data_IF_268039499125
#
_entry.id   IF_268039499125
#
_cell.length_a   1.000
_cell.length_b   1.000
_cell.length_c   1.000
_cell.angle_alpha   90.00
_cell.angle_beta   90.00
_cell.angle_gamma   90.00
#
_symmetry.space_group_name_H-M   'P 1'
#
loop_
_entity.id
_entity.type
_entity.pdbx_description
1 polymer ?
#
# COMPACT_ATOMS: atom_id res chain seq x y z
N UNK A 1 1.03 -23.80 2.42
CA UNK A 1 0.71 -23.73 0.83
C UNK A 1 2.42 -22.87 0.34
N UNK A 2 2.29 -21.26 0.88
CA UNK A 2 3.58 -20.69 0.23
C UNK A 2 5.23 -21.92 0.63
N UNK A 3 5.43 -22.39 1.72
CA UNK A 3 6.92 -22.95 1.36
C UNK A 3 6.78 -24.28 0.66
N UNK A 4 5.33 -24.82 0.69
CA UNK A 4 5.67 -26.14 -0.43
C UNK A 4 5.66 -26.28 -1.72
N UNK A 5 5.13 -24.91 -2.06
CA UNK A 5 5.09 -24.33 -3.63
C UNK A 5 6.24 -23.78 -3.92
N UNK A 6 6.92 -23.09 -3.10
CA UNK A 6 8.21 -22.49 -3.40
C UNK A 6 9.74 -23.79 -3.27
N UNK A 7 9.53 -24.44 -2.47
CA UNK A 7 10.56 -25.60 -1.97
C UNK A 7 11.23 -24.46 -0.54
N UNK A 8 10.79 -23.84 -0.25
CA UNK A 8 11.68 -23.05 1.07
C UNK A 8 11.21 -22.71 2.36
N UNK A 9 11.92 -22.90 3.00
CA UNK A 9 11.92 -21.99 4.38
C UNK A 9 10.50 -21.48 4.57
N UNK A 10 9.26 -21.47 4.95
CA UNK A 10 8.19 -20.54 4.91
C UNK A 10 7.71 -20.11 6.40
N UNK A 11 7.96 -18.84 7.03
CA UNK A 11 7.44 -18.66 8.18
C UNK A 11 6.11 -17.79 8.43
N UNK A 12 5.25 -17.66 9.15
CA UNK A 12 3.83 -17.30 9.64
C UNK A 12 4.02 -16.67 10.84
N UNK A 13 4.45 -15.79 10.96
CA UNK A 13 4.25 -14.71 11.76
C UNK A 13 3.03 -13.95 12.44
N UNK A 14 2.63 -14.41 13.39
CA UNK A 14 1.08 -14.09 13.57
C UNK A 14 1.54 -13.76 15.02
N UNK A 15 0.29 -12.91 15.71
CA UNK A 15 0.05 -12.16 17.06
C UNK A 15 1.31 -10.89 17.44
N UNK A 16 1.31 -10.28 16.03
CA UNK A 16 2.23 -9.06 16.29
C UNK A 16 1.37 -7.31 15.14
N UNK A 17 0.85 -7.14 16.52
CA UNK A 17 1.30 -7.53 18.20
C UNK A 17 -0.11 -8.10 18.71
N UNK A 18 0.18 -8.93 19.76
CA UNK A 18 0.02 -9.58 20.65
C UNK A 18 -1.38 -8.84 21.31
N UNK A 19 -2.98 -9.11 20.99
CA UNK A 19 -3.90 -8.28 21.51
C UNK A 19 -5.07 -9.28 22.03
N UNK A 20 -5.91 -8.16 22.52
CA UNK A 20 -6.19 -7.36 22.65
C UNK A 20 -5.36 -6.40 23.92
N UNK A 21 -5.16 -5.17 24.26
CA UNK A 21 -3.97 -4.58 25.39
C UNK A 21 -5.49 -3.56 25.82
N UNK A 22 -4.66 -3.49 27.61
CA UNK A 22 -5.35 -2.27 28.20
C UNK A 22 -4.30 -1.39 28.70
N UNK A 23 -4.08 -0.55 28.65
CA UNK A 23 -2.93 0.54 28.73
C UNK A 23 -3.49 1.33 29.79
N UNK A 24 -2.28 1.36 30.71
CA UNK A 24 -3.06 1.79 32.78
C UNK A 24 -3.24 2.91 32.52
N UNK A 25 -2.21 3.81 31.47
CA UNK A 25 -2.74 5.14 31.58
C UNK A 25 -4.17 5.46 30.52
N UNK A 26 -4.76 4.62 30.43
CA UNK A 26 -6.06 4.76 29.48
C UNK A 26 -6.55 5.15 30.75
N UNK A 27 -7.88 6.17 30.94
CA UNK A 27 -8.32 6.37 32.11
C UNK A 27 -9.65 5.52 31.60
N UNK A 28 -9.97 5.52 30.57
CA UNK A 28 -11.49 4.01 30.22
C UNK A 28 -10.96 3.25 30.29
N UNK A 29 -9.37 2.73 30.82
CA UNK A 29 -9.56 1.35 31.11
C UNK A 29 -9.68 0.26 29.90
N UNK A 30 -10.49 0.55 28.81
CA UNK A 30 -10.76 -0.12 27.40
C UNK A 30 -9.83 -0.95 26.71
N UNK A 31 -10.50 -1.92 26.63
CA UNK A 31 -9.83 -3.21 25.69
C UNK A 31 -9.42 -2.66 24.36
N UNK A 32 -8.40 -2.76 23.54
CA UNK A 32 -8.02 -2.15 22.46
C UNK A 32 -7.51 -3.16 21.49
N UNK A 33 -7.72 -3.58 20.38
CA UNK A 33 -6.80 -4.07 19.18
C UNK A 33 -6.71 -3.07 17.87
N UNK A 34 -5.99 -3.48 17.30
CA UNK A 34 -5.58 -2.98 15.96
C UNK A 34 -5.88 -1.93 15.93
N UNK A 35 -6.16 -0.64 14.56
CA UNK A 35 -5.69 0.29 14.80
C UNK A 35 -6.33 1.26 16.54
N UNK A 36 -6.66 0.58 17.14
CA UNK A 36 -7.22 1.05 18.41
C UNK A 36 -6.08 1.46 19.08
N UNK A 37 -4.75 0.31 19.29
CA UNK A 37 -3.78 0.15 19.87
C UNK A 37 -2.88 1.59 19.43
N UNK A 38 -2.92 1.55 17.99
CA UNK A 38 -1.90 2.42 17.16
C UNK A 38 -2.55 3.73 17.65
N UNK A 39 -3.70 4.31 17.37
CA UNK A 39 -4.15 5.64 17.75
C UNK A 39 -3.65 5.95 18.95
N UNK A 40 -3.64 4.73 20.01
CA UNK A 40 -3.40 5.07 21.57
C UNK A 40 -2.02 5.51 21.54
N UNK A 41 -1.18 4.61 21.15
CA UNK A 41 -0.02 4.86 20.82
C UNK A 41 0.96 6.47 19.82
N UNK A 42 -0.01 6.43 19.62
CA UNK A 42 0.26 7.73 18.69
C UNK A 42 -0.23 9.10 19.21
N UNK A 43 -1.58 8.98 20.19
CA UNK A 43 -2.02 9.84 20.84
C UNK A 43 -1.13 10.32 22.19
N UNK A 44 -0.72 9.67 22.82
CA UNK A 44 0.93 9.24 23.64
C UNK A 44 1.81 9.90 23.03
N UNK A 45 2.47 9.64 21.94
CA UNK A 45 3.94 10.07 21.89
C UNK A 45 3.67 12.02 21.47
N UNK A 46 2.09 11.92 20.48
CA UNK A 46 1.65 13.61 19.81
C UNK A 46 2.04 14.11 21.09
N UNK A 47 1.33 13.81 22.06
CA UNK A 47 0.80 14.67 23.59
C UNK A 47 2.51 14.71 24.35
N UNK A 48 3.43 13.76 24.32
CA UNK A 48 4.74 13.89 24.82
C UNK A 48 5.63 12.82 23.68
N UNK A 49 6.63 14.03 23.27
CA UNK A 49 7.50 13.40 21.82
C UNK A 49 8.69 12.36 22.02
N UNK A 50 9.23 12.81 23.55
CA UNK A 50 10.26 12.45 24.08
C UNK A 50 10.48 10.90 23.89
N UNK A 51 9.25 10.58 23.92
CA UNK A 51 9.98 8.60 24.24
C UNK A 51 9.33 8.26 22.72
N UNK A 52 10.03 7.57 22.12
CA UNK A 52 9.86 7.06 20.51
C UNK A 52 8.97 5.42 20.59
N UNK A 53 9.39 5.17 22.67
CA UNK A 53 9.23 3.56 22.69
C UNK A 53 7.92 3.17 22.89
N UNK A 54 7.16 3.94 22.89
CA UNK A 54 5.47 4.26 23.07
C UNK A 54 4.81 3.81 21.76
N UNK A 55 5.68 4.09 20.40
CA UNK A 55 4.79 3.63 19.34
C UNK A 55 4.83 2.23 18.94
N UNK A 56 3.48 1.57 19.31
CA UNK A 56 3.83 0.49 18.70
C UNK A 56 4.26 -0.30 17.30
N UNK A 57 4.78 0.78 16.32
CA UNK A 57 5.68 0.62 15.03
C UNK A 57 6.92 -0.55 15.99
N UNK A 58 7.20 -0.24 16.88
CA UNK A 58 8.89 -0.09 17.29
C UNK A 58 9.03 -1.45 17.30
N UNK A 59 8.05 -2.21 18.64
CA UNK A 59 8.08 -3.36 18.92
C UNK A 59 7.53 -4.60 17.91
N UNK A 60 6.52 -4.07 17.04
CA UNK A 60 5.83 -4.57 15.75
C UNK A 60 7.43 -4.90 14.76
N UNK A 61 7.89 -4.20 14.57
CA UNK A 61 8.97 -4.17 13.41
C UNK A 61 10.15 -5.10 14.55
N UNK A 62 10.44 -4.72 15.42
CA UNK A 62 11.45 -5.99 16.05
C UNK A 62 11.03 -7.28 16.32
N UNK A 63 9.50 -7.26 16.77
CA UNK A 63 9.07 -8.85 16.56
C UNK A 63 9.36 -9.68 15.34
N UNK A 64 9.50 -8.89 13.63
CA UNK A 64 10.10 -9.41 12.75
C UNK A 64 11.17 -9.85 12.49
N UNK A 65 12.00 -8.88 13.21
CA UNK A 65 13.67 -9.35 13.07
C UNK A 65 13.72 -10.62 13.83
N UNK A 66 13.32 -10.11 14.76
CA UNK A 66 13.28 -11.41 15.86
C UNK A 66 12.81 -13.13 15.65
N UNK A 67 12.05 -12.83 14.78
CA UNK A 67 11.39 -13.23 14.07
C UNK A 67 12.73 -14.27 13.09
N UNK A 68 13.34 -13.60 12.06
CA UNK A 68 14.54 -14.10 11.18
C UNK A 68 15.49 -14.54 12.15
N UNK A 69 15.85 -13.93 13.39
CA UNK A 69 16.98 -14.72 14.46
C UNK A 69 16.13 -16.32 14.59
N UNK A 70 15.00 -16.04 14.87
CA UNK A 70 15.23 -17.22 15.79
C UNK A 70 14.82 -18.67 14.55
N UNK A 71 14.11 -18.37 13.49
CA UNK A 71 14.71 -19.06 12.10
C UNK A 71 15.47 -19.51 12.16
N UNK A 72 16.75 -18.62 12.01
CA UNK A 72 18.29 -19.59 11.30
C UNK A 72 18.85 -20.01 12.60
N UNK A 73 18.15 -19.72 13.49
CA UNK A 73 18.62 -20.90 15.03
C UNK A 73 17.96 -22.04 15.25
N UNK A 74 16.79 -22.14 14.69
CA UNK A 74 15.64 -23.06 14.31
C UNK A 74 16.09 -23.94 13.38
N UNK A 75 16.82 -23.56 12.18
CA UNK A 75 17.18 -24.28 10.97
C UNK A 75 18.45 -25.03 11.14
N UNK A 76 19.36 -24.43 12.04
CA UNK A 76 20.93 -24.61 12.27
C UNK A 76 20.31 -26.01 13.63
N UNK A 77 19.30 -25.78 14.50
CA UNK A 77 18.95 -26.74 15.11
C UNK A 77 18.45 -28.22 14.58
N UNK A 78 18.02 -28.35 13.50
CA UNK A 78 17.39 -28.49 12.53
C UNK A 78 18.57 -29.74 11.79
N UNK A 79 19.60 -28.73 11.26
CA UNK A 79 20.63 -29.17 10.34
C UNK A 79 20.61 -29.20 8.96
N UNK A 80 19.38 -27.96 8.78
CA UNK A 80 19.09 -28.16 7.09
C UNK A 80 19.93 -26.72 7.62
N UNK A 81 19.50 -26.17 5.77
CA UNK A 81 20.27 -25.00 5.41
C UNK A 81 19.77 -23.69 6.24
N UNK A 82 20.77 -22.78 6.61
CA UNK A 82 20.54 -21.88 7.12
C UNK A 82 20.28 -20.57 6.32
N UNK A 83 19.07 -20.01 6.35
CA UNK A 83 18.75 -18.68 5.23
C UNK A 83 19.43 -17.57 5.47
N UNK A 84 20.01 -17.03 4.69
CA UNK A 84 20.73 -15.68 4.94
C UNK A 84 19.95 -14.86 4.45
N UNK A 85 19.10 -14.75 3.62
CA UNK A 85 18.49 -13.92 3.08
C UNK A 85 16.99 -14.19 3.10
N UNK A 86 16.02 -12.86 2.95
CA UNK A 86 14.51 -13.07 3.61
C UNK A 86 13.32 -12.32 2.47
N UNK A 87 12.53 -12.66 2.36
CA UNK A 87 11.58 -11.55 1.51
C UNK A 87 10.37 -12.15 2.59
N UNK A 88 10.15 -10.71 2.92
CA UNK A 88 8.96 -10.34 3.80
C UNK A 88 8.03 -9.52 3.27
N UNK A 89 6.81 -10.30 3.78
CA UNK A 89 6.00 -9.87 3.38
C UNK A 89 4.37 -9.72 4.57
N UNK A 90 3.02 -8.87 4.18
CA UNK A 90 2.20 -8.55 4.91
C UNK A 90 1.08 -7.71 4.87
N UNK A 91 -0.11 -8.04 5.48
CA UNK A 91 -1.14 -6.52 5.18
C UNK A 91 -1.85 -6.19 6.34
N UNK A 92 -1.59 -4.52 5.87
CA UNK A 92 -2.56 -3.56 6.57
C UNK A 92 -1.71 -3.25 7.17
N UNK A 93 -1.46 -3.41 9.11
CA UNK A 93 -0.84 -2.81 9.74
C UNK A 93 0.64 -3.98 10.03
N UNK A 94 0.57 -4.88 9.29
CA UNK A 94 1.37 -5.88 9.31
C UNK A 94 2.26 -5.14 7.91
N UNK A 95 1.53 -5.33 6.61
CA UNK A 95 2.37 -4.29 5.99
C UNK A 95 3.03 -3.11 6.08
N UNK A 96 2.42 -2.40 6.89
CA UNK A 96 3.40 -1.73 7.65
C UNK A 96 4.85 -2.19 8.28
N UNK A 97 4.83 -3.08 9.01
CA UNK A 97 5.56 -3.84 9.47
C UNK A 97 6.83 -4.57 8.40
N UNK A 98 6.32 -4.83 7.67
CA UNK A 98 7.12 -4.87 6.41
C UNK A 98 7.67 -4.14 5.97
N UNK A 99 7.08 -2.84 5.43
CA UNK A 99 8.17 -1.82 5.45
C UNK A 99 9.39 -1.59 6.10
N UNK A 100 8.57 -1.33 7.46
CA UNK A 100 10.08 -0.90 8.64
C UNK A 100 10.98 -2.20 8.83
N UNK A 101 10.76 -3.27 8.80
CA UNK A 101 11.32 -4.43 9.21
C UNK A 101 12.38 -4.37 7.54
N UNK A 102 12.13 -4.43 6.41
CA UNK A 102 12.87 -3.88 5.32
C UNK A 102 13.62 -2.99 5.60
N UNK A 103 13.16 -1.56 6.60
CA UNK A 103 14.56 -0.37 6.60
C UNK A 103 15.75 -1.05 7.62
N UNK A 104 14.58 -1.32 8.85
CA UNK A 104 15.72 -2.14 9.91
C UNK A 104 16.70 -2.83 9.74
N UNK A 105 16.31 -3.73 8.85
CA UNK A 105 17.19 -5.21 8.66
C UNK A 105 17.52 -5.29 7.17
N UNK A 106 17.93 -4.13 6.35
CA UNK A 106 18.32 -3.91 5.11
C UNK A 106 19.44 -5.11 4.60
N UNK A 107 19.89 -5.22 5.25
CA UNK A 107 20.74 -6.67 4.85
C UNK A 107 20.75 -7.49 4.68
N UNK A 108 19.60 -8.13 5.45
CA UNK A 108 19.06 -9.63 5.27
C UNK A 108 17.83 -9.50 4.32
N UNK A 109 17.17 -8.10 4.76
CA UNK A 109 15.77 -7.90 3.65
C UNK A 109 16.10 -8.35 2.50
N UNK A 110 16.10 -8.92 1.23
CA UNK A 110 16.08 -8.76 -0.05
C UNK A 110 15.03 -8.54 -1.00
N UNK A 111 13.74 -8.70 -0.57
CA UNK A 111 12.55 -8.08 -0.80
C UNK A 111 11.69 -8.01 -0.26
N UNK A 112 10.64 -7.41 -0.16
CA UNK A 112 9.47 -7.10 0.82
C UNK A 112 8.24 -7.16 -0.26
N UNK A 113 7.30 -7.75 0.56
CA UNK A 113 5.58 -7.09 -0.04
C UNK A 113 4.44 -6.49 0.58
N UNK A 114 4.65 -5.01 0.89
CA UNK A 114 3.89 -4.66 1.86
C UNK A 114 2.61 -4.41 1.47
N UNK A 115 1.08 -5.14 1.61
CA UNK A 115 -0.16 -5.15 0.64
C UNK A 115 -1.30 -4.06 2.02
N UNK A 116 -1.71 -3.89 1.04
CA UNK A 116 -2.63 -2.69 1.37
C UNK A 116 -2.29 -1.96 2.42
N UNK A 117 -1.26 -1.10 2.33
CA UNK A 117 -0.39 0.22 3.04
C UNK A 117 0.50 0.97 2.52
N UNK A 118 -0.12 1.57 1.98
CA UNK A 118 0.47 3.01 0.90
C UNK A 118 0.89 4.48 1.67
N UNK A 119 0.11 4.23 3.08
CA UNK A 119 0.09 5.47 3.81
C UNK A 119 1.53 6.18 4.11
N UNK A 120 2.45 5.66 2.92
CA UNK A 120 3.92 7.11 3.52
C UNK A 120 3.90 8.23 2.59
N UNK A 121 4.56 8.57 3.49
CA UNK A 121 4.29 10.59 2.98
C UNK A 121 3.25 10.73 3.80
N UNK A 122 2.93 10.39 5.15
CA UNK A 122 1.66 10.11 5.80
C UNK A 122 0.88 11.86 6.24
N UNK A 123 1.55 12.38 6.03
CA UNK A 123 1.52 14.13 6.13
C UNK A 123 0.63 14.82 4.61
N UNK A 124 0.95 14.64 3.92
CA UNK A 124 1.29 14.69 2.39
C UNK A 124 -0.37 13.24 2.17
N UNK A 125 0.01 12.34 2.28
CA UNK A 125 -1.61 11.57 2.33
C UNK A 125 -2.56 11.78 3.39
N UNK A 126 -2.60 12.28 4.47
CA UNK A 126 -3.69 13.02 5.19
C UNK A 126 -4.41 13.57 4.51
N UNK A 127 -3.84 14.75 4.42
CA UNK A 127 -4.00 16.15 3.62
C UNK A 127 -4.74 15.41 2.15
N UNK A 128 -4.35 15.04 1.47
CA UNK A 128 -4.90 13.89 0.11
C UNK A 128 -6.23 13.58 0.44
N UNK A 129 -6.22 12.81 1.33
CA UNK A 129 -7.33 11.97 1.75
C UNK A 129 -8.18 13.19 2.20
N UNK A 130 -8.09 13.97 2.95
CA UNK A 130 -9.06 15.01 3.49
C UNK A 130 -9.72 15.75 2.43
N UNK A 131 -8.88 16.19 1.61
CA UNK A 131 -9.18 16.53 0.16
C UNK A 131 -10.27 15.85 -0.93
N UNK A 132 -9.73 14.24 -0.66
CA UNK A 132 -10.60 13.73 -1.50
C UNK A 132 -11.66 13.38 -1.61
N UNK A 133 -12.13 13.62 -0.25
CA UNK A 133 -13.51 12.80 1.03
C UNK A 133 -14.25 13.76 1.46
N UNK A 134 -13.55 14.79 1.71
CA UNK A 134 -14.17 16.29 2.41
C UNK A 134 -14.73 15.43 3.85
N UNK A 135 -13.08 15.07 4.64
CA UNK A 135 -13.19 14.53 5.57
C UNK A 135 -12.34 13.21 5.87
N UNK A 136 -12.83 12.41 6.67
CA UNK A 136 -11.92 11.23 6.84
C UNK A 136 -12.85 10.05 6.66
N UNK A 137 -12.13 8.90 6.26
CA UNK A 137 -13.05 7.53 6.29
C UNK A 137 -13.29 6.65 7.61
N UNK A 138 -14.73 6.51 7.63
CA UNK A 138 -15.28 5.82 8.52
C UNK A 138 -13.99 4.55 9.35
N UNK A 139 -13.04 4.00 8.75
CA UNK A 139 -12.14 3.19 8.91
C UNK A 139 -11.25 3.86 10.00
N UNK A 140 -10.90 5.29 10.04
CA UNK A 140 -10.02 5.77 10.93
C UNK A 140 -10.70 6.20 12.22
N UNK A 141 -11.71 5.49 12.52
CA UNK A 141 -12.98 5.92 13.35
C UNK A 141 -11.90 5.90 15.09
N UNK A 142 -10.90 4.88 15.21
CA UNK A 142 -9.97 4.98 16.13
C UNK A 142 -9.21 6.25 16.53
N UNK A 143 -8.39 6.87 15.16
CA UNK A 143 -7.92 7.84 15.41
C UNK A 143 -8.93 9.28 15.27
N UNK A 144 -9.64 9.35 14.66
CA UNK A 144 -10.75 10.39 15.17
C UNK A 144 -11.17 10.58 16.78
N UNK A 145 -11.74 9.25 17.41
CA UNK A 145 -11.83 9.16 18.49
C UNK A 145 -10.85 9.68 19.56
N UNK A 146 -9.37 9.65 19.04
CA UNK A 146 -8.83 10.27 20.06
C UNK A 146 -7.91 11.49 19.56
N UNK A 147 -8.73 12.26 18.81
CA UNK A 147 -8.53 13.81 17.78
C UNK A 147 -7.11 13.69 17.05
N UNK A 148 -6.46 12.83 16.63
CA UNK A 148 -5.40 12.30 15.99
C UNK A 148 -5.28 12.90 14.65
N UNK A 149 -6.53 13.08 13.95
CA UNK A 149 -6.85 13.89 12.72
C UNK A 149 -6.93 15.16 13.01
N UNK A 150 -7.07 15.93 14.20
CA UNK A 150 -6.52 17.61 14.24
C UNK A 150 -4.82 17.52 14.05
N UNK A 151 -4.29 16.81 14.55
CA UNK A 151 -2.72 17.31 14.58
C UNK A 151 -1.90 16.79 13.01
N UNK A 152 -2.64 16.77 11.90
CA UNK A 152 -2.08 16.51 10.70
C UNK A 152 -0.72 17.62 10.04
N UNK A 153 -1.27 18.40 10.86
CA UNK A 153 0.34 19.73 10.73
C UNK A 153 0.65 19.90 11.70
N UNK A 154 0.50 19.22 13.28
CA UNK A 154 1.18 19.70 14.09
C UNK A 154 2.81 18.84 14.27
N UNK A 155 3.98 20.06 14.74
CA UNK A 155 4.79 18.96 14.52
C UNK A 155 5.05 17.90 15.14
N UNK A 156 4.85 18.03 16.42
CA UNK A 156 4.61 16.34 17.30
C UNK A 156 4.41 15.02 16.39
N UNK A 157 3.31 15.46 15.25
CA UNK A 157 2.90 14.41 14.31
C UNK A 157 4.04 14.49 12.92
N UNK A 158 4.98 15.40 12.78
CA UNK A 158 6.15 15.59 11.55
C UNK A 158 7.17 14.46 13.08
N UNK A 159 7.16 14.87 13.86
CA UNK A 159 8.16 13.74 14.81
C UNK A 159 8.16 12.30 14.72
N UNK A 160 6.47 12.29 14.90
CA UNK A 160 6.24 10.86 14.99
C UNK A 160 6.51 10.13 13.28
N UNK A 161 6.08 10.78 12.39
CA UNK A 161 6.16 10.26 11.26
C UNK A 161 7.74 9.55 10.91
N UNK A 162 8.69 10.49 11.47
CA UNK A 162 10.39 10.40 11.33
C UNK A 162 10.40 8.93 12.15
N UNK A 163 9.86 8.64 12.53
CA UNK A 163 9.92 7.51 13.39
C UNK A 163 9.17 6.21 12.32
N UNK A 164 7.92 6.24 12.19
CA UNK A 164 6.96 5.31 11.37
C UNK A 164 6.67 5.17 10.24
N UNK A 165 6.92 6.07 9.61
CA UNK A 165 6.79 6.64 7.83
C UNK A 165 8.05 5.91 7.22
N UNK A 166 7.83 4.74 6.49
CA UNK A 166 8.29 4.58 5.51
C UNK A 166 9.43 5.46 4.95
N UNK A 167 8.58 6.21 4.74
CA UNK A 167 9.15 7.66 3.67
C UNK A 167 10.20 7.95 4.22
N UNK A 168 10.48 8.38 5.64
CA UNK A 168 11.86 8.90 6.07
C UNK A 168 12.69 7.76 5.68
N UNK A 169 12.62 6.47 5.62
CA UNK A 169 13.85 5.69 5.64
C UNK A 169 13.94 5.28 3.93
N UNK A 170 13.71 5.49 2.83
CA UNK A 170 14.06 5.67 1.64
C UNK A 170 15.62 5.33 1.24
N UNK A 171 17.05 6.14 1.82
CA UNK A 171 18.04 5.63 2.07
C UNK A 171 18.39 3.91 2.03
N UNK A 172 17.03 3.43 3.09
CA UNK A 172 17.91 1.52 3.16
C UNK A 172 17.18 1.53 2.30
N UNK A 173 16.36 1.58 1.59
CA UNK A 173 15.21 0.58 0.56
C UNK A 173 16.12 0.56 -0.78
N UNK A 174 17.76 0.77 -0.62
CA UNK A 174 18.90 0.52 -2.22
C UNK A 174 18.61 -0.98 -2.24
N UNK A 175 18.66 -0.58 -3.61
CA UNK A 175 18.65 -2.30 -4.46
C UNK A 175 17.88 -3.68 -3.97
N UNK A 176 16.79 -2.78 -2.90
CA UNK A 176 15.64 -3.89 -2.28
C UNK A 176 14.58 -4.05 -3.52
N UNK A 177 14.05 -5.36 -3.70
CA UNK A 177 12.74 -5.66 -4.56
C UNK A 177 11.31 -5.25 -4.19
N UNK A 178 10.82 -4.31 -4.50
CA UNK A 178 9.67 -4.06 -3.39
C UNK A 178 8.50 -4.39 -4.24
N UNK A 179 7.43 -5.50 -4.06
CA UNK A 179 6.37 -5.35 -4.65
C UNK A 179 4.95 -4.94 -3.84
N UNK A 180 5.01 -3.68 -4.22
CA UNK A 180 3.46 -2.95 -3.30
C UNK A 180 2.53 -3.54 -4.06
N UNK A 181 1.58 -4.34 -2.99
CA UNK A 181 0.22 -4.84 -3.66
C UNK A 181 -0.93 -3.68 -2.66
N UNK A 182 -2.02 -2.85 -3.46
CA UNK A 182 -3.09 -2.44 -3.21
C UNK A 182 -4.07 -3.11 -3.56
N UNK A 183 -5.47 -2.40 -2.98
CA UNK A 183 -6.69 -2.56 -3.74
C UNK A 183 -7.20 -1.50 -4.29
N UNK A 184 -8.57 -1.16 -5.46
CA UNK A 184 -8.74 -0.09 -5.73
C UNK A 184 -9.84 0.28 -5.32
N UNK A 185 -10.69 0.11 -4.32
CA UNK A 185 -11.61 0.43 -3.57
C UNK A 185 -11.41 0.19 -1.82
N UNK A 186 -10.37 0.02 -1.78
CA UNK A 186 -9.94 0.18 -0.15
C UNK A 186 -10.74 1.28 0.95
N UNK A 187 -11.24 0.82 2.02
CA UNK A 187 -11.31 1.75 3.18
C UNK A 187 -10.69 2.78 3.90
N UNK A 188 -9.49 2.53 4.02
CA UNK A 188 -8.41 2.76 4.77
C UNK A 188 -7.61 3.86 3.52
N UNK A 189 -7.48 3.06 2.30
CA UNK A 189 -6.51 4.14 0.98
C UNK A 189 -6.78 4.04 0.03
N UNK A 190 -6.54 5.86 -0.74
CA UNK A 190 -7.08 6.05 -1.46
C UNK A 190 -6.50 5.31 -2.74
N UNK A 191 -6.64 5.08 -3.37
CA UNK A 191 -5.91 4.23 -4.93
C UNK A 191 -5.31 5.01 -5.46
N UNK A 192 -5.10 6.43 -5.02
CA UNK A 192 -3.82 7.28 -5.83
C UNK A 192 -2.76 7.54 -4.61
N UNK A 193 -3.00 7.30 -3.57
CA UNK A 193 -2.20 8.00 -2.58
C UNK A 193 -0.49 7.21 -2.84
N UNK A 194 -0.26 6.48 -4.21
CA UNK A 194 1.50 6.66 -4.42
C UNK A 194 2.07 7.67 -4.82
N UNK A 195 0.67 8.89 -4.92
CA UNK A 195 1.40 9.83 -5.80
C UNK A 195 2.28 10.90 -5.07
N UNK A 196 1.97 10.36 -3.61
CA UNK A 196 2.70 11.02 -2.98
C UNK A 196 3.98 11.20 -2.43
N UNK A 197 4.40 9.44 -3.17
CA UNK A 197 6.02 8.96 -2.64
C UNK A 197 6.61 7.73 -3.61
N UNK A 198 5.86 7.19 -5.15
CA UNK A 198 6.05 6.49 -5.34
C UNK A 198 7.36 6.75 -6.60
N UNK A 199 7.49 8.33 -7.57
CA UNK A 199 9.04 8.94 -7.61
C UNK A 199 9.91 8.41 -6.89
N UNK A 200 9.96 8.88 -5.53
CA UNK A 200 11.12 8.64 -4.81
C UNK A 200 11.44 7.44 -4.24
N UNK A 201 10.24 6.64 -4.18
CA UNK A 201 10.60 5.05 -4.30
C UNK A 201 11.64 4.80 -5.49
N UNK A 202 11.17 4.72 -6.21
CA UNK A 202 11.89 4.11 -7.94
C UNK A 202 13.33 4.59 -7.70
N UNK A 203 13.61 6.26 -7.14
CA UNK A 203 14.76 6.64 -7.39
C UNK A 203 15.64 5.88 -6.06
N UNK A 204 14.74 5.66 -5.10
CA UNK A 204 15.63 5.29 -3.52
C UNK A 204 16.01 3.69 -3.88
N UNK A 205 15.10 3.20 -4.83
CA UNK A 205 15.00 1.41 -4.74
C UNK A 205 16.07 0.77 -6.38
N UNK A 206 15.71 1.80 -7.06
CA UNK A 206 16.24 1.49 -8.25
C UNK A 206 15.07 0.38 -8.99
N UNK A 207 13.77 0.54 -8.76
CA UNK A 207 12.89 -0.72 -9.50
C UNK A 207 11.99 -0.96 -7.93
N UNK A 208 11.32 -0.85 -7.76
CA UNK A 208 9.56 -1.09 -7.21
C UNK A 208 8.65 -1.79 -8.12
N UNK A 209 7.64 -2.46 -7.96
CA UNK A 209 6.68 -3.36 -8.59
C UNK A 209 5.38 -2.40 -7.85
N UNK A 210 4.37 -2.30 -8.58
CA UNK A 210 2.75 -2.04 -8.07
C UNK A 210 1.96 -3.21 -8.42
N UNK A 211 1.17 -4.17 -7.86
CA UNK A 211 0.15 -4.13 -8.12
C UNK A 211 -1.14 -3.74 -7.45
N UNK A 212 -2.38 -3.16 -8.40
CA UNK A 212 -3.37 -3.13 -7.95
C UNK A 212 -4.86 -4.28 -8.00
N UNK A 213 -4.94 -4.28 -6.69
CA UNK A 213 -6.52 -5.53 -7.12
C UNK A 213 -7.86 -4.90 -7.15
N UNK A 214 -8.46 -4.91 -8.63
CA UNK A 214 -9.71 -4.12 -9.16
C UNK A 214 -10.47 -4.73 -8.32
N UNK A 215 -11.41 -3.92 -7.69
CA UNK A 215 -12.82 -4.31 -7.56
C UNK A 215 -12.38 -5.37 -5.69
N UNK A 216 -11.38 -4.45 -5.09
CA UNK A 216 -10.73 -5.49 -3.66
C UNK A 216 -11.29 -4.27 -2.80
N UNK A 217 -11.72 -4.60 -1.47
CA UNK A 217 -11.69 -3.68 -0.53
C UNK A 217 -10.52 -4.06 0.49
N UNK A 218 -10.71 -3.59 1.30
CA UNK A 218 -8.99 -3.50 2.13
C UNK A 218 -8.48 -4.65 2.57
N UNK A 219 -9.80 -6.41 3.08
CA UNK A 219 -9.51 -7.25 3.06
C UNK A 219 -8.84 -8.09 2.35
N UNK A 220 -9.06 -7.66 1.06
CA UNK A 220 -8.29 -8.24 -0.13
C UNK A 220 -9.51 -9.55 -0.30
N UNK A 221 -10.46 -9.44 0.34
CA UNK A 221 -11.56 -10.57 0.20
C UNK A 221 -11.97 -11.08 -1.34
N UNK A 222 -11.89 -12.44 -1.66
CA UNK A 222 -11.62 -13.00 -2.93
C UNK A 222 -10.86 -13.17 -3.62
N UNK A 223 -9.90 -12.40 -3.22
CA UNK A 223 -8.69 -12.11 -4.27
C UNK A 223 -7.14 -12.64 -3.89
N UNK A 224 -7.59 -13.93 -2.86
CA UNK A 224 -6.84 -14.84 -1.95
C UNK A 224 -5.63 -15.14 -3.01
N UNK A 225 -6.31 -16.17 -4.13
CA UNK A 225 -5.89 -17.02 -5.09
C UNK A 225 -4.95 -15.97 -6.32
N UNK A 226 -5.26 -14.91 -6.76
CA UNK A 226 -4.43 -13.52 -7.59
C UNK A 226 -3.11 -13.50 -6.26
N UNK A 227 -3.61 -13.03 -5.43
CA UNK A 227 -2.13 -12.53 -4.08
C UNK A 227 -1.50 -13.68 -4.10
N UNK A 228 -2.00 -14.81 -3.94
CA UNK A 228 -0.73 -16.02 -3.50
C UNK A 228 0.16 -16.05 -4.74
N UNK A 229 -0.20 -16.24 -6.20
CA UNK A 229 0.14 -16.28 -7.56
C UNK A 229 1.34 -15.37 -7.51
N UNK A 230 0.62 -14.12 -7.74
CA UNK A 230 1.70 -12.92 -7.50
C UNK A 230 2.74 -12.39 -6.59
N UNK A 231 2.43 -12.86 -5.22
CA UNK A 231 3.66 -13.25 -4.24
C UNK A 231 4.55 -14.48 -4.77
N UNK A 232 3.96 -15.50 -5.30
CA UNK A 232 5.09 -16.71 -5.20
C UNK A 232 5.69 -16.37 -6.43
N UNK A 233 5.17 -15.49 -7.65
CA UNK A 233 5.86 -15.27 -8.88
C UNK A 233 7.45 -14.28 -8.50
N UNK A 234 6.91 -13.68 -7.80
CA UNK A 234 7.76 -12.35 -7.42
C UNK A 234 8.91 -12.90 -6.42
N UNK A 235 8.56 -14.07 -5.35
CA UNK A 235 9.28 -14.26 -4.45
C UNK A 235 10.39 -15.27 -5.10
N UNK A 236 9.88 -16.49 -5.96
CA UNK A 236 10.61 -17.45 -7.49
C UNK A 236 11.44 -15.91 -8.06
N UNK A 237 11.43 -15.40 -8.65
CA UNK A 237 12.08 -14.31 -9.25
C UNK A 237 13.23 -13.51 -8.27
N UNK A 238 13.16 -13.47 -7.07
CA UNK A 238 14.32 -13.40 -6.28
C UNK A 238 15.15 -14.14 -5.86
N UNK A 239 14.57 -15.23 -5.95
CA UNK A 239 15.21 -16.60 -5.38
C UNK A 239 16.20 -17.17 -6.59
N UNK A 240 15.43 -16.96 -7.55
CA UNK A 240 16.32 -17.18 -8.72
C UNK A 240 16.85 -16.77 -9.51
N UNK A 241 17.41 -15.65 -8.94
CA UNK A 241 18.16 -13.87 -9.58
C UNK A 241 17.94 -13.92 -10.90
N UNK A 242 16.22 -14.13 -11.53
CA UNK A 242 15.69 -13.53 -12.56
C UNK A 242 15.37 -11.81 -12.51
N UNK A 243 16.00 -11.74 -14.36
CA UNK A 243 15.41 -10.26 -14.36
C UNK A 243 13.99 -10.07 -14.15
N UNK A 244 13.18 -9.00 -13.21
CA UNK A 244 12.13 -9.09 -13.38
C UNK A 244 11.47 -8.03 -14.16
N UNK A 245 10.50 -7.32 -14.66
CA UNK A 245 10.16 -7.08 -15.89
C UNK A 245 10.34 -5.16 -15.61
N UNK A 246 10.45 -4.28 -16.57
CA UNK A 246 10.66 -3.03 -16.38
C UNK A 246 9.18 -2.36 -17.31
N UNK A 247 8.45 -2.05 -16.27
CA UNK A 247 7.51 -1.35 -16.56
C UNK A 247 7.45 -0.33 -16.13
N UNK A 248 7.60 1.11 -16.89
CA UNK A 248 7.74 2.45 -16.48
C UNK A 248 7.17 3.27 -16.94
N UNK A 249 6.27 4.41 -16.37
CA UNK A 249 5.03 5.07 -17.27
C UNK A 249 4.82 6.50 -16.90
N UNK A 250 4.40 7.21 -17.62
CA UNK A 250 3.75 8.76 -17.22
C UNK A 250 2.17 9.04 -16.91
N UNK A 251 2.25 9.52 -16.12
CA UNK A 251 0.85 9.92 -16.09
C UNK A 251 0.36 11.92 -16.32
N UNK A 252 -0.65 12.12 -16.77
CA UNK A 252 -0.60 13.57 -17.03
C UNK A 252 -2.12 14.16 -17.62
N UNK A 253 -2.65 15.00 -17.55
CA UNK A 253 -3.83 15.23 -17.35
C UNK A 253 -4.34 16.71 -17.71
N UNK A 254 -5.29 17.30 -18.99
CA UNK A 254 -5.51 18.47 -18.92
C UNK A 254 -6.93 18.95 -18.94
N UNK A 255 -7.43 19.93 -19.33
CA UNK A 255 -9.13 20.25 -19.12
C UNK A 255 -10.00 19.62 -19.51
N UNK A 256 -9.22 18.76 -20.82
CA UNK A 256 -10.91 17.50 -21.42
C UNK A 256 -10.59 16.09 -21.40
N UNK A 257 -9.02 15.79 -20.76
CA UNK A 257 -8.58 14.02 -20.69
C UNK A 257 -7.34 14.21 -19.59
N UNK A 258 -7.64 12.52 -19.10
CA UNK A 258 -6.16 12.65 -18.92
C UNK A 258 -5.72 11.23 -19.91
N UNK A 259 -4.44 10.82 -19.40
CA UNK A 259 -3.26 10.05 -20.33
C UNK A 259 -2.54 8.95 -19.38
N UNK A 260 -2.47 7.48 -19.48
CA UNK A 260 -1.40 6.93 -19.23
C UNK A 260 -0.80 6.60 -20.07
N UNK A 261 0.46 6.92 -20.51
CA UNK A 261 1.77 6.11 -20.98
C UNK A 261 2.60 4.96 -20.37
N UNK A 262 2.55 3.89 -20.56
CA UNK A 262 2.79 3.04 -19.71
C UNK A 262 4.25 1.95 -21.24
N UNK A 263 5.64 1.77 -20.65
CA UNK A 263 6.59 1.05 -21.39
C UNK A 263 7.30 -0.02 -20.95
N UNK A 264 7.40 -0.61 -21.36
CA UNK A 264 7.51 -1.84 -21.11
C UNK A 264 8.93 -2.17 -21.84
N UNK A 265 10.03 -2.54 -21.39
CA UNK A 265 11.10 -2.47 -21.74
C UNK A 265 12.02 -4.19 -21.75
N UNK A 266 11.48 -4.98 -22.60
CA UNK A 266 12.01 -6.42 -22.69
C UNK A 266 13.29 -6.73 -23.06
N UNK A 267 14.27 -5.72 -23.33
CA UNK A 267 15.46 -6.02 -23.82
C UNK A 267 16.63 -6.95 -22.84
N UNK A 268 16.29 -7.28 -22.00
CA UNK A 268 17.08 -7.91 -20.51
C UNK A 268 15.61 -8.72 -19.83
N UNK A 269 14.54 -8.52 -19.93
CA UNK A 269 13.72 -8.60 -18.86
C UNK A 269 12.79 -9.73 -19.99
N UNK A 270 11.56 -10.21 -19.29
CA UNK A 270 10.77 -11.19 -19.89
C UNK A 270 9.70 -9.97 -20.61
N UNK A 271 9.32 -10.40 -21.62
CA UNK A 271 8.61 -9.91 -22.65
C UNK A 271 6.91 -10.09 -22.34
N UNK A 272 5.91 -8.91 -22.47
CA UNK A 272 4.26 -9.18 -21.41
C UNK A 272 3.64 -9.97 -22.50
N UNK A 273 2.58 -10.74 -21.71
CA UNK A 273 1.76 -11.61 -22.39
C UNK A 273 0.41 -11.17 -23.13
N UNK A 274 0.27 -9.92 -21.94
CA UNK A 274 -0.68 -9.15 -22.12
C UNK A 274 -1.13 -8.09 -21.87
N UNK A 275 -1.61 -6.64 -22.01
CA UNK A 275 -1.78 -5.40 -21.15
C UNK A 275 -3.04 -5.42 -21.74
N UNK A 276 -3.98 -4.87 -20.32
CA UNK A 276 -5.22 -4.27 -20.28
C UNK A 276 -5.42 -2.97 -19.30
N UNK A 277 -6.70 -2.72 -19.07
CA UNK A 277 -6.82 -1.45 -17.88
C UNK A 277 -7.98 -1.54 -17.61
N UNK A 278 -7.98 -0.98 -16.01
CA UNK A 278 -8.89 -0.63 -15.52
C UNK A 278 -9.30 0.55 -15.29
N UNK A 279 -10.71 1.18 -15.42
CA UNK A 279 -11.41 2.55 -14.88
C UNK A 279 -12.64 1.66 -13.93
N UNK A 280 -12.92 3.01 -13.38
CA UNK A 280 -14.36 3.19 -12.59
C UNK A 280 -14.62 4.92 -12.11
N UNK A 281 -15.48 4.99 -12.00
CA UNK A 281 -16.42 6.16 -12.17
C UNK A 281 -16.46 6.36 -10.81
N UNK A 282 -16.96 7.58 -10.13
CA UNK A 282 -17.27 7.83 -8.70
C UNK A 282 -18.88 7.86 -9.30
N UNK A 283 -19.77 7.68 -7.65
CA UNK A 283 -21.46 7.75 -8.28
C UNK A 283 -21.55 8.97 -8.38
N UNK A 284 -21.08 10.37 -7.70
CA UNK A 284 -21.67 11.61 -7.74
C UNK A 284 -20.20 12.55 -6.92
N UNK A 285 -20.59 13.71 -7.32
CA UNK A 285 -19.13 14.94 -7.06
C UNK A 285 -19.23 15.26 -6.22
N UNK A 286 -19.77 14.72 -4.78
CA UNK A 286 -19.92 15.08 -3.44
C UNK A 286 -17.94 14.56 -3.01
N UNK A 287 -17.61 13.70 -3.35
CA UNK A 287 -16.36 12.83 -2.82
C UNK A 287 -15.43 12.43 -4.19
N UNK A 288 -14.51 12.62 -3.92
CA UNK A 288 -13.80 11.31 -5.28
C UNK A 288 -13.82 9.82 -4.45
N UNK A 289 -14.52 9.47 -4.05
CA UNK A 289 -14.42 8.16 -3.12
C UNK A 289 -14.99 6.74 -4.31
N UNK A 290 -14.12 6.09 -4.15
CA UNK A 290 -13.28 5.10 -5.10
C UNK A 290 -13.75 3.93 -3.87
N UNK A 291 -13.71 3.89 -3.02
CA UNK A 291 -14.12 2.93 -1.69
C UNK A 291 -15.40 1.63 -1.93
N UNK A 292 -15.38 0.74 -1.76
CA UNK A 292 -16.15 0.06 -2.26
C UNK A 292 -17.28 -0.02 -0.89
N UNK A 293 -16.62 0.09 0.87
CA UNK A 293 -18.21 0.62 1.41
C UNK A 293 -17.48 2.09 2.19
N UNK A 294 -18.55 2.73 2.37
CA UNK A 294 -18.89 3.98 2.50
C UNK A 294 -19.51 3.63 4.15
N UNK A 295 -19.56 5.24 4.59
CA UNK A 295 -20.75 5.21 6.34
C UNK A 295 -21.51 5.04 5.96
N UNK A 296 -22.47 3.92 6.67
CA UNK A 296 -24.09 4.54 6.88
C UNK A 296 -24.21 5.13 7.19
N UNK A 297 -25.02 6.87 6.75
CA UNK A 297 -25.49 7.63 7.06
C UNK A 297 -26.40 7.36 8.71
N UNK A 298 -27.17 6.34 8.38
CA UNK A 298 -28.29 6.13 9.47
C UNK A 298 -27.88 5.26 10.98
N UNK A 299 -26.92 4.50 10.53
CA UNK A 299 -26.48 3.45 11.51
C UNK A 299 -24.22 4.10 11.96
N UNK A 300 -23.91 4.55 12.57
CA UNK A 300 -22.83 5.15 12.99
C UNK A 300 -21.80 3.97 13.10
N UNK A 301 -20.74 3.82 12.44
CA UNK A 301 -20.31 2.41 12.91
C UNK A 301 -20.30 1.35 11.35
N UNK A 302 -21.49 1.34 11.01
CA UNK A 302 -21.58 0.35 9.91
C UNK A 302 -21.29 0.43 8.71
N UNK A 303 -20.76 0.23 7.81
CA UNK A 303 -20.78 0.52 6.38
C UNK A 303 -21.66 -0.23 5.36
N UNK A 304 -21.78 0.54 4.64
CA UNK A 304 -22.64 0.42 3.44
C UNK A 304 -21.68 0.07 2.01
N UNK A 305 -22.31 -0.64 1.32
CA UNK A 305 -22.04 -0.73 -0.28
C UNK A 305 -22.35 0.84 -0.83
N UNK A 306 -20.81 0.61 -1.63
CA UNK A 306 -20.69 1.78 -2.28
C UNK A 306 -20.16 1.24 -3.96
N UNK A 307 -21.31 0.76 -4.51
CA UNK A 307 -20.64 0.44 -6.10
C UNK A 307 -20.06 0.88 -7.07
N UNK A 308 -18.96 1.13 -6.82
CA UNK A 308 -17.89 2.03 -7.90
C UNK A 308 -17.19 0.58 -8.23
N UNK A 309 -17.37 0.25 -9.53
CA UNK A 309 -16.70 -0.83 -9.68
C UNK A 309 -15.73 -0.71 -10.94
N UNK A 310 -14.57 -1.04 -10.75
CA UNK A 310 -13.85 -1.21 -11.53
C UNK A 310 -13.73 -2.21 -12.96
N UNK A 311 -13.64 -1.33 -14.03
CA UNK A 311 -14.29 -2.16 -15.46
C UNK A 311 -13.25 -2.44 -16.33
N UNK A 312 -12.58 -3.70 -16.82
CA UNK A 312 -11.67 -4.18 -17.37
C UNK A 312 -12.28 -3.27 -19.07
N UNK A 313 -10.88 -3.02 -19.55
CA UNK A 313 -10.88 -2.27 -21.07
C UNK A 313 -9.80 -2.43 -21.87
N UNK A 314 -10.08 -2.14 -23.03
CA UNK A 314 -8.27 -2.72 -23.42
C UNK A 314 -7.50 -1.63 -23.53
N UNK A 315 -6.27 -1.93 -23.95
CA UNK A 315 -5.34 -0.97 -24.00
C UNK A 315 -4.64 -0.56 -25.48
N UNK A 316 -4.67 0.53 -25.85
CA UNK A 316 -3.65 0.75 -26.90
C UNK A 316 -2.19 0.50 -27.24
N UNK A 317 -1.53 -0.20 -28.11
CA UNK A 317 -0.43 -0.51 -28.31
C UNK A 317 0.15 1.07 -28.52
N UNK A 318 0.40 1.79 -28.73
CA UNK A 318 1.08 3.10 -29.53
C UNK A 318 1.96 2.88 -29.80
N UNK A 319 3.02 2.10 -29.92
CA UNK A 319 4.91 1.56 -30.40
C UNK A 319 4.86 0.48 -30.30
N UNK A 320 5.54 -0.35 -30.90
CA UNK A 320 6.11 -2.05 -30.34
C UNK A 320 7.30 -1.97 -31.36
N UNK A 321 8.40 -2.52 -30.62
CA UNK A 321 10.18 -2.47 -31.38
C UNK A 321 10.63 -3.87 -30.81
N UNK A 322 11.48 -4.98 -31.64
CA UNK A 322 11.68 -5.63 -31.20
C UNK A 322 12.19 -6.16 -29.53
N UNK A 323 12.18 -5.03 -28.89
CA UNK A 323 12.99 -4.71 -27.20
C UNK A 323 11.27 -4.24 -26.76
N UNK A 324 11.31 -3.54 -27.14
CA UNK A 324 10.08 -2.52 -26.40
C UNK A 324 8.64 -2.14 -26.53
N UNK A 325 7.58 -2.13 -25.94
CA UNK A 325 6.10 -2.05 -26.10
C UNK A 325 5.32 -0.69 -25.39
N UNK A 326 5.09 0.26 -25.83
CA UNK A 326 4.14 1.24 -25.46
C UNK A 326 2.68 1.13 -25.33
N UNK A 327 2.42 1.19 -24.62
CA UNK A 327 0.57 0.91 -23.74
C UNK A 327 0.19 2.33 -23.48
N UNK A 328 -1.11 2.90 -24.51
CA UNK A 328 -1.62 3.95 -23.82
C UNK A 328 -3.04 4.06 -23.70
N UNK A 329 -3.89 4.51 -22.11
CA UNK A 329 -5.15 4.55 -22.13
C UNK A 329 -4.89 6.02 -22.06
N UNK A 330 -6.71 6.79 -22.75
CA UNK A 330 -6.80 8.20 -22.35
C UNK A 330 -8.32 7.86 -21.94
N UNK A 331 -8.83 8.79 -21.09
CA UNK A 331 -9.66 9.04 -20.45
C UNK A 331 -10.11 10.38 -20.42
N UNK A 332 -11.55 10.79 -21.10
CA UNK A 332 -12.10 12.16 -20.90
C UNK A 332 -12.46 12.55 -19.64
N UNK A 333 -12.58 13.51 -19.26
CA UNK A 333 -12.71 14.04 -18.01
C UNK A 333 -14.36 14.01 -18.17
N UNK A 334 -15.15 12.74 -16.89
CA UNK A 334 -16.58 12.92 -16.89
C UNK A 334 -17.24 14.29 -16.99
N UNK A 335 -18.70 14.46 -17.10
CA UNK A 335 -19.15 15.68 -17.10
C UNK A 335 -19.19 16.06 -15.29
N UNK A 336 -19.66 14.58 -14.57
CA UNK A 336 -19.69 14.60 -13.15
C UNK A 336 -18.63 14.06 -12.31
N UNK A 337 -18.50 14.11 -11.30
CA UNK A 337 -17.53 13.22 -10.28
C UNK A 337 -16.20 13.40 -11.00
N UNK A 338 -15.50 12.18 -10.85
CA UNK A 338 -13.93 11.61 -11.19
C UNK A 338 -14.27 10.12 -11.80
N UNK A 339 -12.81 10.06 -12.88
CA UNK A 339 -12.72 8.96 -13.26
C UNK A 339 -11.59 8.42 -13.23
N UNK A 340 -11.36 7.14 -12.12
CA UNK A 340 -10.11 6.95 -11.82
C UNK A 340 -9.44 5.42 -12.61
N UNK A 341 -8.12 5.27 -13.05
CA UNK A 341 -7.97 4.28 -14.13
C UNK A 341 -6.13 3.83 -13.74
N UNK A 342 -5.98 2.79 -14.43
CA UNK A 342 -4.69 2.27 -14.47
C UNK A 342 -4.63 1.11 -15.53
N UNK A 343 -3.14 1.08 -16.04
CA UNK A 343 -2.64 -0.11 -16.83
C UNK A 343 -2.71 -1.31 -16.11
N UNK A 344 -2.63 -2.84 -16.62
CA UNK A 344 -2.18 -3.86 -16.00
C UNK A 344 -1.66 -4.87 -16.85
N UNK A 345 -0.14 -4.46 -16.86
CA UNK A 345 0.54 -5.37 -17.70
C UNK A 345 0.60 -7.22 -17.10
N UNK A 346 0.42 -7.80 -17.54
CA UNK A 346 0.80 -9.44 -17.22
C UNK A 346 2.26 -9.86 -17.85
N UNK A 347 3.00 -10.24 -17.20
CA UNK A 347 3.94 -11.02 -17.54
C UNK A 347 4.55 -12.50 -16.96
N UNK A 348 5.15 -13.25 -17.86
CA UNK A 348 5.68 -14.59 -17.99
C UNK A 348 6.51 -14.72 -16.40
N UNK A 349 5.62 -15.42 -15.31
CA UNK A 349 6.15 -15.97 -13.84
C UNK A 349 6.95 -16.75 -13.55
N UNK A 350 7.43 -17.07 -12.96
CA UNK A 350 8.58 -18.44 -12.53
C UNK A 350 7.57 -19.66 -12.60
N UNK A 351 7.50 -20.77 -12.96
CA UNK A 351 7.00 -22.03 -12.98
C UNK A 351 5.39 -22.16 -13.60
N UNK A 352 5.08 -20.87 -14.81
CA UNK A 352 4.10 -20.95 -15.61
C UNK A 352 2.96 -20.03 -14.61
N UNK A 353 3.46 -19.19 -13.58
CA UNK A 353 2.41 -18.25 -12.79
C UNK A 353 2.81 -17.28 -14.01
N UNK A 354 1.82 -16.04 -13.39
CA UNK A 354 1.68 -15.01 -13.88
C UNK A 354 2.46 -13.65 -12.87
N UNK A 355 3.08 -12.85 -13.72
CA UNK A 355 3.25 -11.67 -12.70
C UNK A 355 2.26 -10.11 -13.38
N UNK A 356 1.71 -10.60 -12.63
CA UNK A 356 0.74 -9.26 -12.93
C UNK A 356 1.45 -7.93 -11.89
N UNK A 357 1.52 -6.84 -13.23
CA UNK A 357 2.02 -5.54 -12.31
C UNK A 357 1.03 -4.28 -13.22
N UNK A 358 0.63 -3.19 -12.43
CA UNK A 358 0.03 -2.27 -12.36
C UNK A 358 0.63 -0.73 -12.33
N UNK A 359 0.46 0.14 -13.56
CA UNK A 359 0.80 1.77 -12.79
C UNK A 359 0.37 2.28 -11.86
N UNK A 360 0.55 3.37 -11.22
CA UNK A 360 -0.19 3.92 -10.37
C UNK A 360 -1.55 4.52 -11.08
N UNK A 361 -2.42 4.45 -9.82
CA UNK A 361 -3.96 5.06 -10.30
C UNK A 361 -3.52 6.68 -11.33
N UNK A 362 -4.45 6.89 -12.10
CA UNK A 362 -4.74 8.43 -12.16
C UNK A 362 -6.36 8.50 -12.43
N UNK A 363 -6.37 9.92 -11.52
CA UNK A 363 -7.71 10.14 -11.82
C UNK A 363 -8.10 11.33 -11.87
N UNK A 364 -8.79 11.62 -13.43
CA UNK A 364 -9.40 12.77 -13.73
C UNK A 364 -10.84 13.29 -13.71
N UNK A 365 -11.46 14.83 -13.64
CA UNK A 365 -10.20 15.71 -13.69
C UNK A 365 -9.68 15.64 -12.44
N UNK A 366 -7.78 15.72 -12.84
CA UNK A 366 -7.15 16.24 -11.81
C UNK A 366 -7.59 17.59 -10.37
N UNK A 367 -8.43 17.22 -9.59
CA UNK A 367 -9.35 18.55 -9.18
C UNK A 367 -9.84 17.30 -7.68
N UNK A 368 -9.98 18.38 -6.42
CA UNK A 368 -10.50 17.48 -5.72
C UNK A 368 -11.83 18.52 -5.22
N UNK A 369 -12.79 17.98 -4.37
CA UNK A 369 -14.35 18.18 -3.93
C UNK A 369 -14.34 19.75 -2.86
N UNK A 370 -12.77 19.35 -2.34
CA UNK A 370 -12.70 20.19 -1.26
C UNK A 370 -11.15 20.65 -1.04
N UNK A 371 -11.47 22.36 -0.45
CA UNK A 371 -9.94 22.80 -0.12
C UNK A 371 -9.26 21.91 0.75
N UNK A 372 -7.65 22.19 0.88
CA UNK A 372 -7.51 21.62 1.58
C UNK A 372 -7.51 21.95 3.63
N UNK A 373 -7.63 21.09 4.27
CA UNK A 373 -7.46 21.37 5.67
C UNK A 373 -6.07 22.22 6.24
N UNK A 374 -6.11 22.60 7.46
CA UNK A 374 -5.25 23.01 7.82
C UNK A 374 -5.54 22.98 9.65
N UNK A 375 -4.13 22.75 10.28
CA UNK A 375 -4.89 22.88 12.33
C UNK A 375 -5.98 22.04 12.28
N UNK A 376 -6.50 22.59 13.15
CA UNK A 376 -7.93 22.42 13.61
C UNK A 376 -8.79 22.25 12.61
N UNK A 377 -8.64 22.69 11.62
CA UNK A 377 -9.56 21.89 10.83
C UNK A 377 -10.02 20.96 9.95
N UNK A 378 -8.32 20.67 10.16
CA UNK A 378 -8.09 19.18 9.61
C UNK A 378 -8.61 17.72 11.03
N UNK A 379 -9.79 18.18 11.61
CA UNK A 379 -10.69 17.20 12.93
C UNK A 379 -11.95 17.09 11.45
N UNK A 380 -12.15 17.55 10.82
CA UNK A 380 -13.01 17.07 9.89
C UNK A 380 -14.44 15.58 10.40
N UNK A 381 -15.20 15.27 9.56
CA UNK A 381 -15.86 14.28 9.99
C UNK A 381 -15.76 12.84 9.32
N UNK A 382 -16.36 11.66 9.91
CA UNK A 382 -16.57 10.46 9.59
C UNK A 382 -17.30 9.97 8.34
N UNK A 383 -16.87 9.77 6.98
CA UNK A 383 -17.44 9.71 5.95
C UNK A 383 -17.17 8.20 5.02
#
# INVERSE_FOLDING_TARGET
MFAVSSGSIGVDLQDIPNEPIRFVADPTNRSRGEDAIIAWTWKTFIENPDNPYVLLRMPMTKACVRAMDAVQQFAKELGVTVPQKFVIGGASKRGWATWTTAAVDYERVVGAVPIVMDILNIRQNFHHHFRSLNGWTFAFKDYYALNITRYVDHPNLLKMAQIVDPYSYFDRYRNMKILQIQSSGDEFFLPDNEDAFWNDLQVATGGSYLRRLPNAEHSCAGHEISLFFTMRSFYLSIYDNRTLPSLKWIKNSNNTHGYIRATVDFSVGPKPISAFAYHARTLNDKRRDFRLLIADPNRPGHGIANPVIWLNTPVVTEAQTATTIVYSLTIANPMDGWEGFYIQVNFPGADGTVLELTTETQIVPDTYPTNDCSGDSCYGTLV
#
